data_IF_985463782889
#
_entry.id   IF_985463782889
#
_cell.length_a   1.000
_cell.length_b   1.000
_cell.length_c   1.000
_cell.angle_alpha   90.00
_cell.angle_beta   90.00
_cell.angle_gamma   90.00
#
_symmetry.space_group_name_H-M   'P 1'
#
loop_
_entity.id
_entity.type
_entity.pdbx_description
1 polymer ?
#
# COMPACT_ATOMS: atom_id res chain seq x y z
N UNK A 1 46.91 14.94 -3.21
CA UNK A 1 45.43 15.01 -2.68
C UNK A 1 44.48 16.30 -3.87
N UNK A 2 45.24 17.32 -4.24
CA UNK A 2 44.62 18.26 -5.44
C UNK A 2 44.98 17.57 -7.18
N UNK A 3 45.85 16.69 -6.90
CA UNK A 3 45.70 15.70 -8.58
C UNK A 3 44.81 14.80 -8.73
N UNK A 4 44.59 13.97 -7.32
CA UNK A 4 43.25 13.09 -7.36
C UNK A 4 42.20 14.24 -7.30
N UNK A 5 41.95 14.78 -6.57
CA UNK A 5 40.59 15.74 -6.51
C UNK A 5 40.54 15.91 -8.04
N UNK A 6 41.56 16.16 -8.54
CA UNK A 6 40.69 16.90 -9.96
C UNK A 6 41.17 16.04 -11.53
N UNK A 7 41.43 14.43 -11.08
CA UNK A 7 41.14 13.45 -11.62
C UNK A 7 39.83 12.73 -11.54
N UNK A 8 39.20 13.00 -10.54
CA UNK A 8 37.97 12.32 -10.18
C UNK A 8 36.63 12.97 -10.44
N UNK A 9 35.84 12.62 -11.27
CA UNK A 9 34.67 12.59 -11.96
C UNK A 9 33.28 12.24 -10.53
N UNK A 10 32.81 13.17 -9.22
CA UNK A 10 32.01 12.94 -8.57
C UNK A 10 30.90 12.87 -9.04
N UNK A 11 30.36 12.90 -10.13
CA UNK A 11 29.11 12.32 -10.56
C UNK A 11 29.13 10.69 -11.26
N UNK A 12 30.28 10.43 -11.41
CA UNK A 12 30.81 9.09 -11.89
C UNK A 12 30.73 8.08 -10.82
N UNK A 13 29.85 6.97 -10.49
CA UNK A 13 30.31 5.84 -9.72
C UNK A 13 31.41 5.47 -9.14
N UNK A 14 31.72 4.82 -10.67
CA UNK A 14 33.08 3.88 -10.61
C UNK A 14 34.16 4.97 -10.22
N UNK A 15 34.74 6.31 -10.98
CA UNK A 15 35.27 7.39 -10.53
C UNK A 15 35.79 7.72 -9.39
N UNK A 16 34.63 7.97 -8.42
CA UNK A 16 34.17 8.02 -6.76
C UNK A 16 34.83 6.96 -6.37
N UNK A 17 34.80 5.00 -6.50
CA UNK A 17 35.04 4.25 -6.05
C UNK A 17 36.44 3.79 -6.20
N UNK A 18 37.09 4.28 -7.16
CA UNK A 18 38.70 4.67 -7.53
C UNK A 18 39.24 5.49 -6.62
N UNK A 19 38.67 6.79 -6.55
CA UNK A 19 38.95 7.84 -5.82
C UNK A 19 39.23 7.07 -4.53
N UNK A 20 38.37 6.37 -3.90
CA UNK A 20 38.26 5.64 -2.32
C UNK A 20 39.33 4.91 -2.34
N UNK A 21 39.63 4.15 -3.41
CA UNK A 21 40.64 3.05 -3.19
C UNK A 21 41.94 3.69 -3.28
N UNK A 22 42.27 4.35 -4.04
CA UNK A 22 43.59 5.46 -4.08
C UNK A 22 43.48 6.11 -2.55
N UNK A 23 42.91 6.77 -2.05
CA UNK A 23 42.76 7.33 -0.79
C UNK A 23 43.22 6.18 0.37
N UNK A 24 42.56 4.73 0.36
CA UNK A 24 42.86 3.93 1.64
C UNK A 24 44.34 3.03 1.12
N UNK A 25 44.81 3.38 -0.11
CA UNK A 25 46.07 2.66 -0.94
C UNK A 25 46.93 3.44 0.12
N UNK A 26 46.84 4.95 -0.16
CA UNK A 26 48.09 6.13 0.32
C UNK A 26 48.25 5.90 1.91
N UNK A 27 46.70 5.74 2.39
CA UNK A 27 46.91 6.19 3.77
C UNK A 27 47.21 4.46 4.45
N UNK A 28 47.05 3.54 3.82
CA UNK A 28 48.17 2.02 4.26
C UNK A 28 49.92 2.06 3.64
N UNK A 29 50.14 2.00 2.68
CA UNK A 29 51.39 2.14 2.45
C UNK A 29 52.45 3.13 3.15
N UNK A 30 51.94 4.34 3.20
CA UNK A 30 52.84 5.09 4.16
C UNK A 30 52.84 5.36 5.36
N UNK A 31 52.88 4.24 6.69
CA UNK A 31 52.51 4.63 7.60
C UNK A 31 52.61 5.83 8.64
N UNK A 32 54.42 6.24 8.27
CA UNK A 32 55.41 7.28 8.98
C UNK A 32 54.80 8.87 8.39
N UNK A 33 53.97 8.51 7.24
CA UNK A 33 53.54 9.87 7.07
C UNK A 33 52.28 10.24 7.02
N UNK A 34 51.47 8.70 6.90
CA UNK A 34 49.98 9.14 7.13
C UNK A 34 50.01 9.14 8.46
N UNK A 35 50.51 8.90 9.39
CA UNK A 35 49.85 9.21 11.10
C UNK A 35 50.44 10.48 11.48
N UNK A 36 51.07 11.57 10.74
CA UNK A 36 51.44 12.68 10.53
C UNK A 36 50.12 13.34 10.41
N UNK A 37 49.83 13.03 8.88
CA UNK A 37 48.54 13.75 8.47
C UNK A 37 46.93 13.33 8.85
N UNK A 38 46.67 11.81 9.31
CA UNK A 38 45.64 11.88 9.75
C UNK A 38 45.97 10.69 10.82
N UNK A 39 45.67 11.90 11.85
CA UNK A 39 46.02 11.64 13.28
C UNK A 39 44.83 10.43 14.37
N UNK A 40 43.90 10.30 13.21
CA UNK A 40 42.54 9.52 13.84
C UNK A 40 42.11 9.05 12.30
N UNK A 41 43.07 7.51 12.04
CA UNK A 41 42.72 7.17 11.52
C UNK A 41 41.33 6.34 11.20
N UNK A 42 40.97 5.73 12.67
CA UNK A 42 39.83 4.99 12.37
C UNK A 42 38.79 5.92 12.43
N UNK A 43 38.95 7.27 12.46
CA UNK A 43 37.47 8.55 12.45
C UNK A 43 37.49 8.62 10.64
N UNK A 44 38.61 8.56 9.71
CA UNK A 44 38.67 8.68 8.50
C UNK A 44 38.06 7.18 7.44
N UNK A 45 38.25 5.90 7.97
CA UNK A 45 37.84 5.28 7.59
C UNK A 45 36.39 4.62 8.03
N UNK A 46 36.07 4.88 9.67
CA UNK A 46 34.66 5.45 9.56
C UNK A 46 33.69 6.31 8.38
N UNK A 47 34.51 7.25 8.69
CA UNK A 47 33.39 8.39 7.07
C UNK A 47 33.74 7.85 5.68
N UNK A 48 34.87 7.07 5.22
CA UNK A 48 34.64 6.42 4.07
C UNK A 48 33.66 5.31 4.11
N UNK A 49 34.02 4.52 4.82
CA UNK A 49 33.38 3.25 4.41
C UNK A 49 32.13 2.39 5.33
N UNK A 50 31.43 3.78 6.39
CA UNK A 50 30.87 3.12 7.32
C UNK A 50 29.08 4.02 6.41
N UNK A 51 29.21 4.95 5.59
CA UNK A 51 28.44 5.78 4.76
C UNK A 51 27.42 6.28 5.90
N UNK A 52 27.54 6.69 6.89
CA UNK A 52 26.27 7.32 7.85
C UNK A 52 26.15 8.26 6.92
N UNK A 53 26.80 9.17 6.40
CA UNK A 53 25.96 10.20 5.43
C UNK A 53 25.03 10.01 4.26
N UNK A 54 25.26 8.75 3.80
CA UNK A 54 23.56 8.13 3.27
C UNK A 54 22.41 8.13 3.42
N UNK A 55 21.51 8.89 2.72
CA UNK A 55 20.10 8.57 3.56
C UNK A 55 19.66 8.09 2.68
N UNK A 56 18.55 7.13 2.71
CA UNK A 56 17.88 6.18 1.85
C UNK A 56 16.76 6.93 2.17
N UNK A 57 15.82 7.76 1.08
CA UNK A 57 14.40 8.21 1.10
C UNK A 57 13.77 7.00 0.29
N UNK A 58 12.54 6.81 0.77
CA UNK A 58 11.66 5.94 -0.06
C UNK A 58 10.46 6.49 -0.29
N UNK A 59 10.32 6.75 -1.78
CA UNK A 59 8.65 7.47 -2.28
C UNK A 59 8.03 6.21 -2.59
N UNK A 60 6.70 6.15 -2.25
CA UNK A 60 5.27 5.33 -2.59
C UNK A 60 5.06 5.93 -3.70
N UNK A 61 4.98 5.54 -5.15
CA UNK A 61 4.38 6.20 -6.11
C UNK A 61 2.82 4.69 -6.87
N UNK A 62 2.15 5.41 -7.20
CA UNK A 62 0.73 4.50 -7.70
C UNK A 62 1.08 4.87 -9.51
N UNK A 63 1.95 3.71 -9.93
CA UNK A 63 2.25 4.00 -11.17
C UNK A 63 3.49 4.40 -11.61
N UNK A 64 3.34 5.89 -12.03
CA UNK A 64 4.16 6.41 -12.35
C UNK A 64 4.07 8.09 -11.41
N UNK A 65 2.92 8.13 -10.93
CA UNK A 65 2.66 9.38 -9.91
C UNK A 65 2.73 9.32 -8.58
N UNK A 66 3.79 10.03 -8.03
CA UNK A 66 3.81 10.27 -6.58
C UNK A 66 2.63 10.43 -5.67
N UNK A 67 3.08 10.29 -4.92
CA UNK A 67 1.55 10.32 -3.48
C UNK A 67 1.52 11.37 -3.69
N UNK A 68 1.92 12.54 -3.59
CA UNK A 68 1.94 14.23 -3.46
C UNK A 68 0.50 14.92 -4.95
N UNK A 69 0.74 14.10 -6.06
CA UNK A 69 0.07 14.36 -7.12
C UNK A 69 -1.70 13.62 -7.35
N UNK A 70 -1.42 12.42 -6.16
CA UNK A 70 -2.35 11.90 -5.93
C UNK A 70 -3.93 12.77 -5.26
N UNK A 71 -5.61 12.18 -5.70
CA UNK A 71 -6.08 13.25 -5.25
C UNK A 71 -6.39 12.16 -3.36
N UNK A 72 -6.86 12.97 -2.55
CA UNK A 72 -7.28 12.53 -1.07
C UNK A 72 -7.96 10.82 -1.42
N UNK A 73 -8.88 10.79 -1.85
CA UNK A 73 -9.88 9.43 -2.17
C UNK A 73 -7.93 8.23 -2.99
N UNK A 74 -7.46 9.00 -3.75
CA UNK A 74 -6.32 7.98 -4.61
C UNK A 74 -5.48 7.73 -3.50
N UNK A 75 -4.65 8.71 -2.47
CA UNK A 75 -4.08 7.88 -1.42
C UNK A 75 -4.63 7.56 -0.53
N UNK A 76 -5.74 7.30 -0.02
CA UNK A 76 -6.41 6.26 1.03
C UNK A 76 -6.26 4.83 -0.23
N UNK A 77 -6.54 5.22 -0.96
CA UNK A 77 -6.31 3.56 -1.58
C UNK A 77 -4.83 3.21 -1.44
N UNK A 78 -3.82 3.88 -2.17
CA UNK A 78 -2.57 3.27 -1.86
C UNK A 78 -2.58 2.90 -0.61
N UNK A 79 -2.81 3.77 0.76
CA UNK A 79 -2.43 3.59 1.81
C UNK A 79 -3.11 1.93 1.96
N UNK A 80 -4.05 1.93 2.03
CA UNK A 80 -4.78 0.56 1.96
C UNK A 80 -4.89 -1.10 1.68
N UNK A 81 -4.27 -0.51 0.17
CA UNK A 81 -3.69 -1.34 -0.73
C UNK A 81 -2.18 -1.74 -0.06
N UNK A 82 -1.34 -1.13 0.44
CA UNK A 82 -0.01 -1.01 1.29
C UNK A 82 -0.22 -1.89 2.31
N UNK A 83 -0.75 -1.48 3.46
CA UNK A 83 -1.51 -2.19 4.50
C UNK A 83 -2.33 -3.65 4.30
N UNK A 84 -2.66 -3.89 3.31
CA UNK A 84 -3.57 -5.24 2.66
C UNK A 84 -2.04 -6.34 1.97
N UNK A 85 -1.72 -5.93 1.48
CA UNK A 85 -0.55 -6.46 0.34
C UNK A 85 0.99 -6.46 1.30
N UNK A 86 1.08 -5.63 2.24
CA UNK A 86 2.61 -5.90 2.98
C UNK A 86 2.83 -6.65 4.24
N UNK A 87 1.47 -6.42 5.07
CA UNK A 87 0.99 -6.94 6.47
C UNK A 87 1.60 -8.47 5.96
N UNK A 88 2.66 -9.15 6.67
CA UNK A 88 2.31 -10.98 7.01
C UNK A 88 2.02 -10.92 8.06
N UNK A 89 1.51 -10.12 9.10
CA UNK A 89 0.86 -10.22 10.18
C UNK A 89 -0.63 -11.00 9.96
N UNK A 90 -1.19 -12.43 10.75
CA UNK A 90 -2.17 -12.66 10.47
C UNK A 90 -2.73 -11.59 11.40
N UNK A 91 -2.95 -10.63 11.97
CA UNK A 91 -4.00 -10.17 12.87
C UNK A 91 -4.66 -9.49 12.06
N UNK A 92 -6.22 -9.44 12.70
CA UNK A 92 -7.89 -9.34 12.45
C UNK A 92 -7.65 -7.88 11.71
N UNK A 93 -8.26 -7.42 10.80
CA UNK A 93 -8.82 -5.78 10.37
C UNK A 93 -9.73 -5.52 10.39
N UNK A 94 -10.09 -4.92 11.02
CA UNK A 94 -11.58 -4.14 10.82
C UNK A 94 -11.73 -2.61 9.52
N UNK A 95 -11.85 -2.71 8.98
CA UNK A 95 -12.55 -1.40 7.76
C UNK A 95 -13.72 -1.12 7.64
N UNK A 96 -13.51 0.22 8.21
CA UNK A 96 -14.92 1.22 7.95
C UNK A 96 -15.27 1.84 6.38
N UNK A 97 -16.15 1.93 5.68
CA UNK A 97 -16.02 2.60 4.69
C UNK A 97 -15.33 2.92 3.81
N UNK A 98 -14.26 1.33 3.40
CA UNK A 98 -13.19 1.68 2.49
C UNK A 98 -13.00 2.12 1.22
N UNK A 99 -14.72 2.18 0.31
CA UNK A 99 -14.88 2.95 -0.78
C UNK A 99 -15.19 4.38 -0.75
N UNK A 100 -14.91 4.81 0.48
CA UNK A 100 -15.75 6.31 0.51
C UNK A 100 -14.33 7.60 -0.04
N UNK A 101 -14.98 8.37 -1.16
CA UNK A 101 -14.09 9.01 -2.03
C UNK A 101 -13.91 8.55 -2.91
N UNK A 102 -13.80 7.27 -3.51
CA UNK A 102 -13.51 6.24 -4.78
C UNK A 102 -14.60 5.74 -5.65
N UNK A 103 -13.82 6.02 -6.80
CA UNK A 103 -15.15 5.81 -8.39
C UNK A 103 -15.27 4.11 -7.65
N UNK A 104 -16.24 3.58 -8.51
CA UNK A 104 -16.73 2.00 -8.43
C UNK A 104 -15.80 1.69 -9.30
N UNK A 105 -15.27 2.21 -10.18
CA UNK A 105 -14.24 1.33 -10.93
C UNK A 105 -13.09 0.93 -10.17
N UNK A 106 -11.98 2.25 -10.05
CA UNK A 106 -10.74 2.01 -8.48
C UNK A 106 -11.14 0.97 -7.51
N UNK A 107 -12.23 0.97 -6.71
CA UNK A 107 -13.01 0.53 -6.40
C UNK A 107 -12.91 -1.23 -6.48
N UNK A 108 -13.36 -1.88 -7.48
CA UNK A 108 -13.46 -3.12 -8.13
C UNK A 108 -12.66 -3.39 -8.70
N UNK A 109 -11.35 -2.86 -8.97
CA UNK A 109 -10.10 -3.44 -10.19
C UNK A 109 -8.94 -3.06 -9.18
N UNK A 110 -8.87 -2.18 -7.81
CA UNK A 110 -7.41 -2.38 -6.94
C UNK A 110 -8.11 -2.61 -5.88
N UNK A 111 -8.90 -2.35 -5.31
CA UNK A 111 -9.12 -2.70 -3.22
C UNK A 111 -9.79 -4.15 -3.34
N UNK A 112 -10.72 -4.52 -4.21
CA UNK A 112 -11.17 -6.32 -4.47
C UNK A 112 -9.94 -7.09 -4.27
N UNK A 113 -8.73 -7.25 -5.10
CA UNK A 113 -8.23 -7.69 -5.36
C UNK A 113 -7.06 -7.85 -4.05
N UNK A 114 -7.05 -7.00 -3.61
CA UNK A 114 -6.01 -6.84 -1.60
C UNK A 114 -6.63 -7.33 -0.93
N UNK A 115 -8.49 -7.05 -0.78
CA UNK A 115 -9.12 -7.84 -0.20
C UNK A 115 -9.04 -9.27 -0.01
N UNK A 116 -9.23 -9.95 -1.41
CA UNK A 116 -9.39 -11.06 -1.51
C UNK A 116 -7.77 -11.78 -1.49
N UNK A 117 -7.06 -11.03 -1.47
CA UNK A 117 -5.40 -11.74 -1.04
C UNK A 117 -5.71 -11.54 0.51
N UNK A 118 -5.72 -10.32 1.25
CA UNK A 118 -6.03 -10.31 2.64
C UNK A 118 -6.26 -11.21 3.31
N UNK A 119 -7.62 -11.45 3.43
CA UNK A 119 -8.97 -12.48 3.47
C UNK A 119 -8.21 -13.74 3.49
N UNK A 120 -7.46 -14.18 2.51
CA UNK A 120 -6.63 -15.90 2.78
C UNK A 120 -5.76 -16.02 3.77
N UNK A 121 -4.75 -15.17 4.70
CA UNK A 121 -3.95 -14.89 5.52
C UNK A 121 -4.53 -14.01 6.82
N UNK A 122 -5.79 -13.32 7.18
CA UNK A 122 -5.94 -12.89 8.16
C UNK A 122 -7.39 -12.56 7.96
N UNK A 123 -8.06 -12.54 8.84
CA UNK A 123 -9.50 -11.92 9.20
C UNK A 123 -9.73 -10.47 8.79
N UNK A 124 -10.38 -10.32 7.65
CA UNK A 124 -11.16 -8.94 7.23
C UNK A 124 -12.41 -9.10 7.49
N UNK A 125 -12.74 -7.92 8.40
CA UNK A 125 -14.30 -7.25 8.60
C UNK A 125 -14.27 -5.71 8.01
N UNK A 126 -15.77 -5.84 6.88
CA UNK A 126 -15.79 -4.69 6.15
C UNK A 126 -16.85 -3.91 6.52
N UNK A 127 -17.22 -2.93 6.78
CA UNK A 127 -18.45 -2.15 6.58
C UNK A 127 -18.68 -1.36 5.31
N UNK A 128 -19.74 -1.83 5.04
CA UNK A 128 -19.29 -1.05 3.35
C UNK A 128 -20.96 -1.08 2.78
N UNK A 129 -21.04 -0.18 1.81
CA UNK A 129 -22.67 -0.24 1.68
C UNK A 129 -22.42 -0.58 -0.37
N UNK A 130 -21.37 -0.84 -0.73
CA UNK A 130 -20.80 -0.69 -2.24
C UNK A 130 -21.13 -2.24 -2.49
N UNK A 131 -21.64 -2.82 -3.46
CA UNK A 131 -21.94 -4.14 -4.03
C UNK A 131 -20.97 -4.89 -4.49
N UNK A 132 -19.72 -4.15 -4.93
CA UNK A 132 -18.85 -4.03 -5.35
C UNK A 132 -17.67 -4.79 -4.40
N UNK A 133 -18.30 -4.43 -2.94
CA UNK A 133 -17.59 -4.85 -1.73
C UNK A 133 -17.98 -6.39 -1.15
N UNK A 134 -19.37 -6.20 -1.10
CA UNK A 134 -20.17 -7.12 -0.37
C UNK A 134 -19.35 -8.22 -1.80
N UNK A 135 -19.93 -8.35 -2.68
CA UNK A 135 -20.10 -9.19 -3.42
C UNK A 135 -18.92 -9.52 -4.35
N UNK A 136 -18.49 -8.46 -4.70
CA UNK A 136 -17.06 -8.88 -5.93
C UNK A 136 -15.57 -9.74 -5.02
N UNK A 137 -15.75 -9.17 -3.47
CA UNK A 137 -14.77 -9.81 -2.70
C UNK A 137 -15.02 -10.97 -1.64
N UNK A 138 -16.50 -11.92 -2.58
CA UNK A 138 -16.88 -12.90 -2.14
C UNK A 138 -17.04 -13.04 -0.52
N UNK A 139 -17.69 -12.51 -0.26
CA UNK A 139 -17.03 -12.40 1.42
C UNK A 139 -18.50 -13.91 2.13
N UNK A 140 -17.52 -14.39 2.82
CA UNK A 140 -18.19 -15.41 3.56
C UNK A 140 -18.99 -15.37 4.07
N UNK A 141 -19.46 -14.18 4.96
CA UNK A 141 -20.09 -13.77 5.64
C UNK A 141 -20.70 -12.20 5.47
N UNK A 142 -21.83 -12.37 5.36
CA UNK A 142 -22.50 -11.40 5.24
C UNK A 142 -23.30 -10.50 6.81
N UNK A 143 -23.51 -9.84 7.09
CA UNK A 143 -24.05 -9.31 8.77
C UNK A 143 -25.30 -8.17 8.28
N UNK A 144 -26.07 -8.30 8.15
CA UNK A 144 -26.82 -7.26 7.66
C UNK A 144 -27.45 -6.63 8.86
N UNK A 145 -27.46 -5.18 8.83
CA UNK A 145 -28.02 -4.63 9.67
C UNK A 145 -29.65 -3.87 9.32
N UNK A 146 -30.61 -4.12 9.98
CA UNK A 146 -31.51 -3.75 9.87
C UNK A 146 -32.09 -3.19 11.53
N UNK A 147 -32.72 -1.25 11.08
CA UNK A 147 -33.27 -0.44 12.31
C UNK A 147 -34.72 -0.32 11.58
N UNK A 148 -35.70 -0.90 12.54
CA UNK A 148 -36.79 -0.56 12.65
C UNK A 148 -37.11 1.11 12.93
N UNK A 149 -37.54 1.83 12.27
CA UNK A 149 -37.86 3.08 12.80
C UNK A 149 -38.73 3.51 13.34
N UNK A 150 -39.93 2.33 13.73
CA UNK A 150 -41.05 2.20 14.80
C UNK A 150 -40.87 2.21 15.80
N UNK A 151 -40.22 1.08 16.34
CA UNK A 151 -39.63 0.29 17.42
C UNK A 151 -38.33 1.13 18.23
N UNK A 152 -37.75 1.82 17.22
CA UNK A 152 -36.13 1.82 17.38
C UNK A 152 -35.29 1.17 17.54
N UNK A 153 -35.15 -0.11 17.11
CA UNK A 153 -34.60 -1.41 17.62
C UNK A 153 -33.73 -1.65 16.51
N UNK A 154 -32.27 -1.88 16.54
CA UNK A 154 -31.20 -2.75 15.93
C UNK A 154 -31.31 -4.02 15.66
N UNK A 155 -31.55 -4.57 14.98
CA UNK A 155 -31.55 -6.49 14.46
C UNK A 155 -30.12 -6.63 13.35
N UNK A 156 -29.32 -7.64 13.59
CA UNK A 156 -28.46 -8.32 12.99
C UNK A 156 -29.22 -9.69 12.47
N UNK A 157 -29.04 -10.04 11.02
CA UNK A 157 -28.75 -11.18 10.60
C UNK A 157 -27.33 -11.93 10.02
N UNK A 158 -26.77 -12.86 10.36
CA UNK A 158 -25.58 -12.97 9.67
C UNK A 158 -25.93 -14.53 8.64
N UNK A 159 -24.81 -14.50 7.50
CA UNK A 159 -24.92 -15.53 6.51
C UNK A 159 -24.40 -16.04 5.51
N UNK A 160 -24.31 -16.85 5.21
CA UNK A 160 -23.61 -16.92 3.76
C UNK A 160 -24.20 -16.00 2.81
N UNK A 161 -23.20 -15.42 1.49
CA UNK A 161 -23.66 -15.09 0.68
C UNK A 161 -24.93 -15.73 -0.28
N UNK A 162 -24.72 -17.08 -0.33
CA UNK A 162 -25.82 -18.28 -1.08
C UNK A 162 -27.28 -18.46 -0.21
N UNK A 163 -27.37 -17.94 1.54
CA UNK A 163 -28.34 -18.36 1.97
C UNK A 163 -29.41 -17.58 1.32
N UNK A 164 -30.64 -17.85 1.22
CA UNK A 164 -31.96 -17.24 0.31
C UNK A 164 -32.43 -16.29 0.98
N UNK A 165 -32.21 -16.13 2.47
CA UNK A 165 -32.40 -14.49 3.24
C UNK A 165 -31.93 -13.79 3.34
N UNK A 166 -30.00 -14.00 3.69
CA UNK A 166 -29.37 -13.04 3.16
C UNK A 166 -29.38 -12.55 1.91
N UNK A 167 -29.07 -13.08 0.88
CA UNK A 167 -29.35 -12.66 -0.42
C UNK A 167 -30.47 -12.12 -0.60
N UNK A 168 -31.70 -12.08 -0.29
CA UNK A 168 -33.21 -11.28 -0.40
C UNK A 168 -32.02 -9.84 0.15
N UNK A 169 -31.87 -9.77 1.63
CA UNK A 169 -31.60 -8.59 1.63
C UNK A 169 -30.49 -7.61 1.24
N UNK A 170 -29.46 -8.67 0.72
CA UNK A 170 -28.32 -7.97 -0.30
C UNK A 170 -28.81 -7.63 -0.93
N UNK A 171 -29.87 -8.07 -1.65
CA UNK A 171 -30.42 -7.54 -3.35
C UNK A 171 -31.06 -6.17 -2.88
N UNK A 172 -31.92 -5.97 -1.99
CA UNK A 172 -32.83 -5.29 -1.37
C UNK A 172 -31.73 -3.78 -0.87
N UNK A 173 -30.90 -4.39 -0.24
CA UNK A 173 -30.09 -3.03 0.30
C UNK A 173 -29.58 -2.51 -0.72
N UNK A 174 -28.71 -3.49 -1.24
CA UNK A 174 -27.23 -2.84 -2.50
C UNK A 174 -27.90 -2.39 -3.95
N UNK A 175 -28.71 -3.49 -4.08
CA UNK A 175 -29.04 -2.98 -5.56
C UNK A 175 -30.56 -2.29 -5.36
N UNK A 176 -30.97 -1.81 -4.41
CA UNK A 176 -32.20 -1.12 -4.64
C UNK A 176 -33.68 -2.27 -5.19
N UNK A 177 -33.44 -2.97 -5.00
CA UNK A 177 -34.41 -4.25 -5.48
C UNK A 177 -34.34 -5.09 -6.66
N UNK A 178 -34.93 -6.03 -6.16
CA UNK A 178 -34.39 -7.15 -7.41
C UNK A 178 -35.67 -6.63 -8.77
N UNK A 179 -36.27 -6.35 -8.89
CA UNK A 179 -37.21 -5.42 -10.75
C UNK A 179 -36.52 -4.33 -10.58
N UNK A 180 -35.74 -3.40 -9.53
CA UNK A 180 -34.40 -2.21 -10.24
C UNK A 180 -33.69 -3.23 -10.86
N UNK A 181 -32.87 -4.06 -10.23
CA UNK A 181 -31.67 -4.54 -10.55
C UNK A 181 -32.15 -5.05 -12.68
N UNK A 182 -33.26 -6.14 -12.34
CA UNK A 182 -33.47 -6.82 -13.53
C UNK A 182 -34.01 -5.35 -14.57
N UNK A 183 -34.27 -4.27 -14.16
CA UNK A 183 -34.65 -2.95 -15.17
C UNK A 183 -33.42 -2.73 -15.78
N UNK A 184 -32.49 -2.52 -14.90
CA UNK A 184 -31.07 -1.96 -15.14
C UNK A 184 -30.22 -2.66 -16.39
N UNK A 185 -30.51 -4.26 -15.98
CA UNK A 185 -30.22 -5.40 -16.94
C UNK A 185 -30.57 -5.06 -18.02
N UNK A 186 -31.73 -5.18 -18.39
CA UNK A 186 -32.34 -5.32 -19.83
C UNK A 186 -32.34 -3.81 -20.48
N UNK A 187 -31.74 -2.90 -19.88
CA UNK A 187 -31.40 -1.50 -19.97
C UNK A 187 -29.73 -1.57 -20.97
N UNK A 188 -29.04 -2.35 -20.58
CA UNK A 188 -27.61 -2.83 -20.58
C UNK A 188 -27.56 -4.14 -22.14
N UNK A 189 -28.25 -4.84 -21.70
CA UNK A 189 -28.18 -6.16 -22.74
C UNK A 189 -29.24 -6.10 -23.90
N UNK A 190 -30.05 -5.03 -23.71
CA UNK A 190 -31.00 -4.69 -24.86
C UNK A 190 -30.00 -4.19 -26.28
N UNK A 191 -29.52 -5.01 -27.36
CA UNK A 191 -29.14 -4.27 -28.17
C UNK A 191 -30.00 -4.38 -29.35
#
# INVERSE_FOLDING_TARGET
MNQLLRRTEFDNVDSVIDFIHDVLVVVDEDLDNSTKKVPDKKALYNLLCCLDYIGVSFKLKMGERDLEELSPGERGIVLLVFYLALSQNNIPIIIDQPEDNLDNQSVYSKLVPCICEAKKKRQVIIVSHNPNIAIACDAEQIVYCHMDKNTHTITYEAGAIENSIVKGHVVDVLEGTMPAFNLRQRKYTQK
#
